data_IF_890643644303
#
_entry.id   IF_890643644303
#
_cell.length_a   1.000
_cell.length_b   1.000
_cell.length_c   1.000
_cell.angle_alpha   90.00
_cell.angle_beta   90.00
_cell.angle_gamma   90.00
#
_symmetry.space_group_name_H-M   'P 1'
#
loop_
_entity.id
_entity.type
_entity.pdbx_description
1 polymer ?
#
# COMPACT_ATOMS: atom_id res chain seq x y z
N UNK A 1 -50.50 -18.65 11.24
CA UNK A 1 -49.48 -19.38 10.69
C UNK A 1 -48.72 -19.08 10.31
N UNK A 2 -47.39 -18.61 10.76
CA UNK A 2 -46.46 -18.06 10.70
C UNK A 2 -45.34 -18.46 11.71
N UNK A 3 -45.70 -19.28 12.92
CA UNK A 3 -44.66 -19.53 13.80
C UNK A 3 -44.59 -21.23 14.05
N UNK A 4 -44.77 -21.75 12.81
CA UNK A 4 -44.84 -23.67 12.86
C UNK A 4 -43.77 -24.06 11.67
N UNK A 5 -42.85 -23.07 11.19
CA UNK A 5 -41.96 -23.68 9.96
C UNK A 5 -40.49 -23.72 10.55
N UNK A 6 -39.97 -23.67 11.85
CA UNK A 6 -38.82 -23.31 12.34
C UNK A 6 -38.58 -24.08 13.65
N UNK A 7 -39.25 -25.32 14.16
CA UNK A 7 -38.92 -26.02 15.08
C UNK A 7 -38.90 -27.57 14.38
N UNK A 8 -38.34 -27.85 13.23
CA UNK A 8 -38.39 -29.36 12.98
C UNK A 8 -37.06 -29.29 12.36
N UNK A 9 -36.29 -28.40 12.63
CA UNK A 9 -34.87 -29.02 11.69
C UNK A 9 -33.38 -28.72 13.30
N UNK A 10 -32.58 -29.26 13.92
CA UNK A 10 -31.69 -29.91 14.53
C UNK A 10 -32.34 -30.33 15.41
N UNK A 11 -32.34 -31.39 16.19
CA UNK A 11 -31.99 -32.43 16.96
C UNK A 11 -31.61 -32.59 17.74
N UNK A 12 -30.58 -31.70 18.64
CA UNK A 12 -29.37 -31.93 19.23
C UNK A 12 -28.86 -33.08 20.29
N UNK A 13 -29.19 -34.19 19.65
CA UNK A 13 -29.46 -35.53 20.73
C UNK A 13 -28.32 -36.59 19.91
N UNK A 14 -27.51 -36.72 19.54
CA UNK A 14 -26.46 -37.51 19.36
C UNK A 14 -25.14 -37.41 18.86
N UNK A 15 -24.75 -36.79 20.58
CA UNK A 15 -22.94 -36.64 20.46
C UNK A 15 -22.78 -38.03 21.95
N UNK A 16 -22.27 -39.04 21.14
CA UNK A 16 -21.25 -39.93 22.02
C UNK A 16 -20.13 -40.13 22.20
N UNK A 17 -19.28 -39.04 22.75
CA UNK A 17 -18.13 -39.16 22.87
C UNK A 17 -16.90 -39.83 22.29
N UNK A 18 -16.81 -40.18 21.07
CA UNK A 18 -16.00 -41.33 21.25
C UNK A 18 -14.50 -40.78 21.27
N UNK A 19 -13.89 -42.07 21.97
CA UNK A 19 -12.38 -41.89 22.72
C UNK A 19 -11.23 -42.53 21.43
N UNK A 20 -11.51 -42.21 20.65
CA UNK A 20 -10.87 -41.76 19.59
C UNK A 20 -9.69 -40.62 18.85
N UNK A 21 -8.76 -40.44 19.15
CA UNK A 21 -7.67 -39.44 18.98
C UNK A 21 -7.65 -39.09 17.16
N UNK A 22 -8.27 -37.87 16.76
CA UNK A 22 -7.81 -37.30 16.05
C UNK A 22 -9.21 -36.41 15.43
N UNK A 23 -10.06 -35.23 15.65
CA UNK A 23 -10.10 -34.27 14.95
C UNK A 23 -9.80 -32.78 14.21
N UNK A 24 -9.40 -33.07 12.62
CA UNK A 24 -9.39 -31.46 12.34
C UNK A 24 -10.16 -32.53 10.88
N UNK A 25 -11.05 -31.34 10.55
CA UNK A 25 -11.65 -31.41 8.94
C UNK A 25 -12.95 -32.00 8.87
N UNK A 26 -13.99 -31.36 9.43
CA UNK A 26 -14.98 -31.80 8.53
C UNK A 26 -15.34 -30.54 7.42
N UNK A 27 -15.55 -30.82 6.36
CA UNK A 27 -15.16 -30.20 5.56
C UNK A 27 -16.69 -30.34 5.09
N UNK A 28 -17.84 -29.57 5.09
CA UNK A 28 -19.11 -29.38 4.79
C UNK A 28 -19.09 -29.17 3.53
N UNK A 29 -19.34 -29.83 2.30
CA UNK A 29 -19.66 -29.42 1.11
C UNK A 29 -20.77 -29.06 0.73
N UNK A 30 -21.19 -27.48 0.11
CA UNK A 30 -22.65 -27.29 -0.21
C UNK A 30 -22.69 -27.38 -1.83
N UNK A 31 -23.47 -28.20 -2.13
CA UNK A 31 -23.58 -27.91 -3.71
C UNK A 31 -24.22 -27.08 -4.43
N UNK A 32 -23.89 -26.02 -5.15
CA UNK A 32 -24.28 -25.22 -5.87
C UNK A 32 -25.39 -25.17 -6.78
N UNK A 33 -25.96 -26.52 -7.02
CA UNK A 33 -27.08 -26.88 -7.81
C UNK A 33 -28.34 -26.93 -7.13
N UNK A 34 -28.43 -26.20 -5.78
CA UNK A 34 -29.49 -26.11 -5.29
C UNK A 34 -30.09 -24.55 -4.98
N UNK A 35 -28.63 -23.93 -5.12
CA UNK A 35 -28.95 -22.30 -4.60
C UNK A 35 -29.31 -21.50 -5.64
N UNK A 36 -30.20 -20.48 -5.26
CA UNK A 36 -30.95 -19.03 -5.86
C UNK A 36 -29.88 -18.72 -6.38
N UNK A 37 -29.62 -18.14 -7.85
CA UNK A 37 -28.96 -17.42 -8.97
C UNK A 37 -28.57 -16.49 -8.46
N UNK A 38 -28.57 -15.49 -7.19
CA UNK A 38 -28.52 -14.45 -6.72
C UNK A 38 -26.83 -14.67 -5.34
N UNK A 39 -26.76 -16.22 -5.10
CA UNK A 39 -25.67 -16.85 -4.23
C UNK A 39 -24.46 -17.12 -4.81
N UNK A 40 -24.80 -18.02 -6.54
CA UNK A 40 -23.93 -18.25 -6.68
C UNK A 40 -22.55 -18.09 -7.36
N UNK A 41 -23.06 -16.40 -7.58
CA UNK A 41 -21.98 -15.53 -7.89
C UNK A 41 -20.88 -15.25 -6.57
N UNK A 42 -21.16 -15.84 -5.73
CA UNK A 42 -20.69 -16.09 -4.24
C UNK A 42 -19.96 -17.11 -3.86
N UNK A 43 -20.17 -17.85 -4.32
CA UNK A 43 -19.39 -19.96 -4.89
C UNK A 43 -18.30 -19.54 -5.82
N UNK A 44 -19.03 -18.89 -7.26
CA UNK A 44 -18.12 -18.82 -8.09
C UNK A 44 -16.66 -17.94 -7.99
N UNK A 45 -16.85 -17.17 -6.36
CA UNK A 45 -16.13 -15.98 -6.10
C UNK A 45 -15.31 -16.69 -4.87
N UNK A 46 -16.24 -17.69 -4.20
CA UNK A 46 -15.17 -18.44 -3.06
C UNK A 46 -14.51 -19.67 -3.73
N UNK A 47 -14.41 -20.12 -4.71
CA UNK A 47 -13.67 -20.84 -5.81
C UNK A 47 -12.77 -20.32 -6.14
N UNK A 48 -12.91 -18.85 -6.76
CA UNK A 48 -11.34 -17.68 -6.50
C UNK A 48 -11.07 -18.01 -5.59
N UNK A 49 -11.43 -17.15 -4.60
CA UNK A 49 -10.92 -16.76 -3.08
C UNK A 49 -10.66 -18.47 -2.28
N UNK A 50 -11.03 -19.69 -3.16
CA UNK A 50 -10.49 -20.95 -2.86
C UNK A 50 -8.96 -21.40 -3.30
N UNK A 51 -8.46 -20.43 -4.03
CA UNK A 51 -7.39 -20.32 -5.60
C UNK A 51 -6.33 -19.30 -4.36
N UNK A 52 -7.27 -18.29 -4.34
CA UNK A 52 -6.25 -16.92 -3.47
C UNK A 52 -6.48 -17.38 -1.98
N UNK A 53 -6.93 -18.30 -1.54
CA UNK A 53 -6.75 -18.49 0.36
C UNK A 53 -5.41 -19.32 0.37
N UNK A 54 -4.78 -20.41 -0.82
CA UNK A 54 -3.58 -20.67 -0.21
C UNK A 54 -2.31 -19.57 0.34
N UNK A 55 -2.79 -18.74 -0.95
CA UNK A 55 -1.36 -17.55 -1.22
C UNK A 55 -1.65 -16.35 0.24
N UNK A 56 -3.50 -16.48 0.91
CA UNK A 56 -3.54 -15.44 1.89
C UNK A 56 -3.17 -16.81 3.07
N UNK A 57 -2.69 -17.81 3.02
CA UNK A 57 -2.23 -18.76 4.42
C UNK A 57 -1.53 -17.65 5.19
N UNK A 58 -0.90 -17.40 6.60
CA UNK A 58 -0.24 -17.54 7.57
C UNK A 58 0.75 -18.37 7.02
N UNK A 59 2.13 -18.26 6.73
CA UNK A 59 3.48 -19.32 6.30
C UNK A 59 2.71 -20.72 8.22
N UNK A 60 2.18 -21.42 7.36
CA UNK A 60 2.17 -23.22 8.11
C UNK A 60 3.08 -22.79 9.19
N UNK A 61 1.87 -22.61 11.12
CA UNK A 61 2.93 -22.46 12.11
C UNK A 61 4.31 -24.18 11.68
N UNK A 62 5.93 -23.05 11.63
CA UNK A 62 6.70 -23.98 11.77
C UNK A 62 6.40 -25.73 12.55
N UNK A 63 6.41 -26.84 11.75
CA UNK A 63 6.05 -27.92 12.45
C UNK A 63 6.79 -28.00 13.86
N UNK A 64 5.85 -28.19 14.97
CA UNK A 64 5.90 -28.68 16.63
C UNK A 64 7.59 -28.73 17.14
N UNK A 65 8.22 -29.04 16.33
CA UNK A 65 10.12 -28.98 16.63
C UNK A 65 10.19 -27.72 16.82
N UNK A 66 10.04 -26.63 16.28
CA UNK A 66 10.18 -25.12 16.40
C UNK A 66 9.73 -24.57 17.93
N UNK A 67 8.45 -25.13 18.41
CA UNK A 67 7.73 -24.70 19.17
C UNK A 67 9.08 -24.96 20.84
N UNK A 68 9.92 -26.22 20.80
CA UNK A 68 10.52 -26.44 21.68
C UNK A 68 11.85 -25.49 21.65
N UNK A 69 12.44 -25.41 20.80
CA UNK A 69 13.89 -24.34 20.36
C UNK A 69 13.62 -23.06 21.26
N UNK A 70 12.01 -22.42 21.16
CA UNK A 70 11.95 -21.11 21.40
C UNK A 70 11.62 -21.19 23.25
N UNK A 71 11.14 -22.42 23.34
CA UNK A 71 11.02 -21.84 25.38
C UNK A 71 12.34 -22.34 26.01
N UNK A 72 13.74 -22.78 24.76
CA UNK A 72 15.01 -23.18 25.22
C UNK A 72 15.52 -21.50 25.73
N UNK A 73 15.03 -21.16 24.50
CA UNK A 73 15.65 -19.66 24.29
C UNK A 73 15.07 -18.68 25.42
N UNK A 74 14.09 -19.26 25.60
CA UNK A 74 13.25 -18.07 26.68
C UNK A 74 13.81 -18.28 27.50
N UNK A 75 13.97 -19.84 28.20
CA UNK A 75 14.38 -20.08 29.52
C UNK A 75 15.83 -19.42 29.89
N UNK A 76 16.69 -19.47 28.52
CA UNK A 76 18.05 -18.85 29.00
C UNK A 76 17.72 -17.41 29.17
N UNK A 77 17.17 -16.55 28.27
CA UNK A 77 16.59 -15.05 28.53
C UNK A 77 16.04 -14.88 30.01
N UNK A 78 15.56 -15.61 30.48
CA UNK A 78 14.99 -15.70 32.02
C UNK A 78 16.22 -15.82 33.01
N UNK A 79 16.84 -17.10 32.45
CA UNK A 79 17.82 -17.00 33.38
C UNK A 79 19.24 -15.84 33.52
N UNK A 80 19.44 -15.37 32.13
CA UNK A 80 20.28 -14.25 32.59
C UNK A 80 19.37 -12.72 32.50
N UNK A 81 18.34 -12.91 32.85
CA UNK A 81 17.31 -11.52 33.17
C UNK A 81 17.13 -11.65 35.04
N UNK A 82 17.39 -13.14 35.79
CA UNK A 82 17.41 -13.40 37.04
C UNK A 82 19.27 -13.04 37.09
N UNK A 83 20.00 -13.77 37.00
CA UNK A 83 21.33 -13.69 37.25
C UNK A 83 21.70 -11.86 37.67
N UNK A 84 21.31 -11.12 36.21
CA UNK A 84 21.50 -9.98 35.91
C UNK A 84 20.97 -9.23 36.96
N UNK A 85 19.49 -9.27 36.98
CA UNK A 85 19.18 -8.48 38.25
C UNK A 85 19.44 -9.16 39.73
N UNK A 86 20.12 -10.16 40.04
CA UNK A 86 20.71 -10.67 41.49
C UNK A 86 22.12 -9.53 41.43
N UNK A 87 22.63 -9.75 40.49
CA UNK A 87 24.27 -8.81 39.95
C UNK A 87 23.56 -7.14 40.41
N UNK A 88 22.96 -6.84 39.80
CA UNK A 88 22.72 -4.85 40.19
C UNK A 88 22.11 -5.15 41.67
N UNK A 89 21.52 -6.25 42.14
CA UNK A 89 21.27 -6.07 43.60
C UNK A 89 22.23 -6.05 44.22
N UNK A 90 23.09 -7.08 44.57
CA UNK A 90 24.27 -7.25 45.09
C UNK A 90 25.82 -5.80 44.42
N UNK A 91 25.31 -5.45 43.72
CA UNK A 91 26.00 -4.14 43.78
C UNK A 91 25.61 -3.07 44.46
N UNK A 92 24.60 -2.75 44.17
CA UNK A 92 23.64 -1.86 45.15
C UNK A 92 23.50 -2.04 46.92
N UNK A 93 23.70 -3.19 47.33
CA UNK A 93 24.06 -3.52 48.18
C UNK A 93 25.37 -3.08 49.35
N UNK A 94 25.96 -4.14 48.39
CA UNK A 94 27.78 -3.79 48.71
C UNK A 94 28.06 -1.43 48.68
N UNK A 95 27.56 -1.07 47.57
CA UNK A 95 27.89 0.43 47.64
C UNK A 95 26.89 0.95 48.60
N UNK A 96 25.69 0.78 49.04
CA UNK A 96 25.15 1.20 50.60
C UNK A 96 26.06 1.16 51.65
N UNK A 97 26.80 -0.55 51.77
CA UNK A 97 27.98 -1.09 52.93
C UNK A 97 28.79 0.27 53.19
N UNK A 98 29.36 0.36 51.85
CA UNK A 98 30.58 1.52 51.62
C UNK A 98 30.50 2.73 52.35
N UNK A 99 29.33 3.13 51.79
CA UNK A 99 28.97 4.65 52.18
C UNK A 99 28.73 4.42 53.67
N UNK A 100 27.70 3.04 53.95
CA UNK A 100 28.10 3.40 55.60
C UNK A 100 28.88 3.53 56.05
N UNK A 101 30.27 2.61 55.57
CA UNK A 101 31.40 2.40 56.43
C UNK A 101 32.13 3.89 56.73
N UNK A 102 31.75 4.54 55.09
CA UNK A 102 32.44 6.29 55.14
C UNK A 102 31.86 6.92 56.25
N UNK A 103 30.05 6.80 56.36
CA UNK A 103 29.91 8.14 57.13
C UNK A 103 30.48 7.88 59.25
N UNK A 104 30.61 6.69 59.76
CA UNK A 104 31.13 6.34 60.86
C UNK A 104 32.55 7.11 60.78
N UNK A 105 33.33 7.73 59.85
CA UNK A 105 34.18 8.26 59.90
C UNK A 105 34.93 9.79 59.89
N UNK A 106 33.75 10.63 59.99
CA UNK A 106 34.03 12.11 59.73
C UNK A 106 33.83 12.78 60.99
N UNK A 107 34.36 13.54 61.05
CA UNK A 107 34.36 14.87 62.41
C UNK A 107 33.43 16.39 61.97
N UNK A 108 32.35 16.53 62.21
CA UNK A 108 31.76 18.02 62.10
C UNK A 108 32.60 19.44 61.27
N UNK A 109 32.79 19.27 60.72
CA UNK A 109 33.10 21.13 60.68
C UNK A 109 32.28 21.99 59.64
N UNK A 110 31.63 22.87 60.06
CA UNK A 110 31.00 23.84 59.83
C UNK A 110 30.93 25.19 59.29
N UNK A 111 30.10 25.32 58.56
CA UNK A 111 29.36 26.34 57.84
C UNK A 111 30.43 27.17 56.74
N UNK A 112 30.34 27.19 55.66
CA UNK A 112 30.33 29.22 55.24
C UNK A 112 29.06 28.53 53.54
N UNK A 113 28.18 29.81 53.76
CA UNK A 113 27.20 30.68 52.72
C UNK A 113 28.34 31.10 51.79
N UNK A 114 27.75 31.38 50.60
CA UNK A 114 28.09 31.92 49.97
C UNK A 114 26.79 31.99 48.31
N UNK A 115 25.67 33.12 48.69
CA UNK A 115 24.54 33.44 47.61
C UNK A 115 25.84 34.34 46.76
N UNK A 116 25.86 33.28 44.65
CA UNK A 116 25.85 34.24 43.78
C UNK A 116 24.85 34.75 42.84
N UNK A 117 24.60 35.54 42.85
CA UNK A 117 23.61 36.19 41.92
C UNK A 117 24.15 36.36 40.12
N UNK A 118 23.25 35.59 39.99
CA UNK A 118 23.53 35.57 38.13
C UNK A 118 22.73 37.16 37.71
N UNK A 119 23.18 37.80 36.66
CA UNK A 119 22.08 38.64 35.98
C UNK A 119 21.94 38.35 34.39
N UNK A 120 20.77 38.81 34.49
CA UNK A 120 20.22 38.80 32.94
C UNK A 120 20.54 39.62 31.79
N UNK A 121 20.89 39.09 30.53
CA UNK A 121 20.62 39.68 29.21
C UNK A 121 19.18 40.32 29.00
N UNK A 122 18.94 41.25 28.64
CA UNK A 122 18.07 41.77 27.72
C UNK A 122 18.51 41.80 25.83
N UNK A 123 17.40 41.86 25.26
CA UNK A 123 17.02 42.69 23.78
C UNK A 123 18.07 41.83 22.67
N UNK A 124 17.56 41.88 21.61
CA UNK A 124 17.44 42.21 20.06
C UNK A 124 16.29 41.98 19.04
N UNK A 125 15.00 42.26 19.03
CA UNK A 125 14.57 42.99 18.09
C UNK A 125 14.78 43.21 16.85
N UNK A 126 14.89 41.99 15.13
CA UNK A 126 15.53 42.08 13.74
C UNK A 126 14.08 42.08 13.36
N UNK A 127 13.60 43.32 12.60
CA UNK A 127 12.37 43.25 11.84
C UNK A 127 12.62 43.74 10.73
N UNK A 128 12.09 43.23 9.40
CA UNK A 128 11.80 43.56 7.54
C UNK A 128 13.24 42.88 6.81
N UNK A 129 12.63 42.10 6.09
CA UNK A 129 12.44 42.44 4.82
C UNK A 129 11.32 41.94 4.00
N UNK A 130 10.81 42.56 3.25
CA UNK A 130 9.88 41.80 2.30
C UNK A 130 9.79 42.32 0.89
N UNK A 131 10.32 41.69 -0.05
CA UNK A 131 10.52 41.77 -1.29
C UNK A 131 9.54 40.96 -2.40
N UNK A 132 8.51 41.67 -2.88
CA UNK A 132 7.92 41.12 -3.86
C UNK A 132 8.44 41.18 -5.49
N UNK A 133 8.65 40.05 -6.05
CA UNK A 133 8.92 39.79 -7.58
C UNK A 133 7.65 39.55 -8.56
N UNK A 134 6.88 40.80 -8.75
CA UNK A 134 6.03 40.56 -10.15
C UNK A 134 6.48 39.58 -11.32
N UNK A 135 5.44 39.11 -12.16
CA UNK A 135 5.22 38.68 -13.34
C UNK A 135 5.78 38.94 -14.20
N UNK A 136 6.35 38.12 -15.53
CA UNK A 136 6.60 38.42 -16.78
C UNK A 136 5.50 36.99 -17.53
N UNK A 137 4.43 36.92 -17.88
CA UNK A 137 3.91 36.02 -18.92
C UNK A 137 4.25 36.01 -20.42
N UNK A 138 4.81 35.98 -21.10
CA UNK A 138 4.67 35.45 -22.71
C UNK A 138 4.37 34.46 -22.91
N UNK A 139 2.51 34.28 -23.72
CA UNK A 139 2.77 33.45 -24.84
C UNK A 139 3.40 33.02 -25.74
N UNK A 140 3.67 31.91 -26.18
CA UNK A 140 3.75 31.67 -27.51
C UNK A 140 3.40 30.37 -28.10
N UNK A 141 1.94 30.80 -28.67
CA UNK A 141 1.34 29.77 -29.40
C UNK A 141 2.13 28.59 -30.96
N UNK A 142 2.66 27.76 -30.38
CA UNK A 142 2.62 27.12 -31.89
C UNK A 142 1.50 25.91 -31.76
N UNK A 143 0.65 26.17 -32.57
CA UNK A 143 -0.39 24.74 -33.27
C UNK A 143 0.21 23.87 -33.75
N UNK A 144 0.18 22.88 -33.06
CA UNK A 144 0.85 21.56 -34.29
C UNK A 144 -0.97 20.96 -34.40
N UNK A 145 -1.35 20.86 -35.74
CA UNK A 145 -2.16 20.46 -36.03
C UNK A 145 -1.91 18.76 -36.45
N UNK A 146 -2.35 18.18 -35.19
CA UNK A 146 -2.59 16.74 -34.63
C UNK A 146 -3.91 16.03 -35.49
N UNK A 147 -3.78 16.24 -36.93
CA UNK A 147 -4.74 14.95 -37.16
C UNK A 147 -5.24 13.96 -36.43
N UNK A 148 -6.39 14.23 -35.22
CA UNK A 148 -6.78 12.78 -34.80
C UNK A 148 -8.49 13.09 -35.06
N UNK A 149 -8.66 11.48 -36.15
CA UNK A 149 -9.71 10.84 -36.02
C UNK A 149 -10.35 10.40 -34.93
N UNK A 150 -10.66 11.48 -33.70
CA UNK A 150 -11.16 10.98 -32.50
C UNK A 150 -12.76 10.28 -32.59
N UNK A 151 -12.51 8.81 -32.79
CA UNK A 151 -13.64 7.80 -32.68
C UNK A 151 -13.57 8.56 -31.35
N UNK A 152 -15.39 9.16 -30.82
CA UNK A 152 -15.66 9.35 -29.31
C UNK A 152 -15.87 7.75 -29.08
N UNK A 153 -15.04 7.00 -28.21
CA UNK A 153 -14.78 5.71 -27.56
C UNK A 153 -15.96 5.81 -26.21
N UNK A 154 -16.71 5.76 -26.61
CA UNK A 154 -18.18 5.41 -25.39
C UNK A 154 -17.24 5.22 -24.37
N UNK A 155 -17.64 5.73 -23.54
CA UNK A 155 -17.23 5.38 -21.98
C UNK A 155 -17.86 3.89 -21.34
N UNK A 156 -18.62 3.92 -22.07
CA UNK A 156 -20.03 3.27 -21.61
C UNK A 156 -19.45 1.51 -21.71
N UNK A 157 -19.81 0.97 -20.82
CA UNK A 157 -19.74 -0.69 -20.98
C UNK A 157 -21.54 -1.30 -21.86
N UNK A 158 -20.86 -2.17 -22.76
CA UNK A 158 -21.78 -2.82 -23.18
C UNK A 158 -22.49 -3.93 -22.41
N UNK A 159 -23.38 -4.16 -22.36
CA UNK A 159 -24.04 -5.58 -21.85
C UNK A 159 -25.63 -5.97 -22.80
N UNK A 160 -25.66 -7.37 -22.72
CA UNK A 160 -26.61 -7.94 -23.18
C UNK A 160 -27.78 -8.21 -22.36
N UNK A 161 -28.17 -9.01 -21.55
CA UNK A 161 -28.89 -9.10 -19.73
C UNK A 161 -27.88 -8.93 -18.81
N UNK A 162 -26.83 -8.93 -18.65
CA UNK A 162 -26.29 -8.80 -17.56
C UNK A 162 -25.05 -8.43 -17.43
N UNK A 163 -23.96 -7.17 -16.25
CA UNK A 163 -23.06 -7.48 -16.15
C UNK A 163 -21.83 -8.51 -16.21
N UNK A 164 -20.52 -8.14 -15.83
CA UNK A 164 -19.91 -9.08 -15.90
C UNK A 164 -19.61 -9.82 -14.27
N UNK A 165 -19.32 -11.18 -14.54
CA UNK A 165 -19.31 -11.96 -12.73
C UNK A 165 -18.86 -11.26 -11.84
N UNK A 166 -17.61 -11.25 -12.19
CA UNK A 166 -16.40 -10.53 -10.68
C UNK A 166 -17.12 -8.69 -10.78
N UNK A 167 -17.64 -8.15 -11.80
CA UNK A 167 -18.36 -6.55 -11.55
C UNK A 167 -19.44 -6.65 -10.84
N UNK A 168 -20.59 -7.75 -11.08
CA UNK A 168 -21.99 -7.44 -10.28
C UNK A 168 -21.59 -7.11 -8.81
N UNK A 169 -20.83 -8.29 -8.42
CA UNK A 169 -20.54 -8.44 -7.08
C UNK A 169 -19.89 -6.77 -6.00
N UNK A 170 -18.50 -6.77 -6.32
CA UNK A 170 -18.27 -5.34 -6.52
C UNK A 170 -18.59 -3.88 -6.72
N UNK A 171 -18.95 -4.08 -7.98
CA UNK A 171 -19.66 -2.75 -8.47
C UNK A 171 -21.12 -2.72 -8.21
N UNK A 172 -21.81 -3.77 -8.10
CA UNK A 172 -23.35 -3.67 -7.57
C UNK A 172 -23.44 -3.19 -8.76
N UNK A 173 -23.53 -3.88 -9.93
CA UNK A 173 -23.63 -3.21 -11.41
C UNK A 173 -24.86 -4.26 -11.86
N UNK A 174 -25.68 -3.36 -12.59
CA UNK A 174 -26.88 -3.75 -13.33
C UNK A 174 -26.72 -3.57 -14.61
N UNK A 175 -27.23 -4.39 -15.83
CA UNK A 175 -27.32 -4.13 -17.24
C UNK A 175 -28.85 -3.42 -17.69
N UNK A 176 -28.65 -2.40 -17.73
CA UNK A 176 -29.83 -1.36 -18.09
C UNK A 176 -29.65 -0.79 -19.25
N UNK A 177 -30.24 -0.99 -20.37
CA UNK A 177 -30.72 -0.45 -22.30
C UNK A 177 -29.05 -1.14 -22.38
N UNK A 178 -28.63 -1.88 -22.19
CA UNK A 178 -27.66 -2.53 -22.81
C UNK A 178 -26.07 -1.85 -22.75
N UNK A 179 -26.49 -0.97 -21.32
CA UNK A 179 -25.43 -0.78 -20.84
C UNK A 179 -25.29 -1.06 -19.35
N UNK A 180 -24.43 -1.45 -18.81
CA UNK A 180 -23.69 -1.61 -17.22
C UNK A 180 -23.50 -0.65 -16.31
N UNK A 181 -24.47 0.10 -15.72
CA UNK A 181 -24.99 0.94 -14.82
C UNK A 181 -23.67 0.43 -13.20
N UNK A 182 -22.93 0.88 -13.01
CA UNK A 182 -22.31 0.48 -11.50
C UNK A 182 -22.70 1.26 -10.32
N UNK A 183 -23.19 0.63 -9.30
CA UNK A 183 -23.40 1.26 -7.98
C UNK A 183 -22.69 1.36 -6.70
N UNK A 184 -21.23 0.18 -7.10
CA UNK A 184 -20.47 0.42 -5.98
C UNK A 184 -20.15 1.97 -5.79
N UNK A 185 -19.84 2.21 -4.17
CA UNK A 185 -18.94 3.46 -3.90
C UNK A 185 -17.53 3.53 -4.38
N UNK A 186 -17.16 4.35 -4.76
CA UNK A 186 -16.18 4.94 -5.70
C UNK A 186 -15.94 4.45 -6.87
N UNK A 187 -16.98 3.93 -7.76
CA UNK A 187 -16.61 3.55 -8.87
C UNK A 187 -17.84 4.70 -9.81
N UNK A 188 -17.15 5.05 -11.00
CA UNK A 188 -18.17 5.86 -12.14
C UNK A 188 -19.14 5.09 -12.25
N UNK A 189 -20.35 5.49 -12.61
CA UNK A 189 -22.06 4.85 -12.93
C UNK A 189 -21.87 4.16 -14.06
N UNK A 190 -21.21 5.02 -15.50
CA UNK A 190 -21.45 4.42 -16.84
C UNK A 190 -20.17 3.61 -17.15
N UNK A 191 -19.11 4.09 -16.46
CA UNK A 191 -17.35 2.95 -16.69
C UNK A 191 -16.74 2.28 -15.94
N UNK A 192 -17.76 2.03 -14.71
CA UNK A 192 -17.20 1.61 -13.71
C UNK A 192 -15.48 1.25 -13.50
N UNK A 193 -15.51 2.59 -13.76
CA UNK A 193 -13.72 2.95 -13.75
C UNK A 193 -13.68 3.08 -12.61
N UNK A 194 -12.68 3.36 -11.48
CA UNK A 194 -12.50 3.75 -10.06
C UNK A 194 -12.74 5.11 -10.07
N UNK A 195 -13.15 5.91 -8.70
CA UNK A 195 -13.10 7.22 -8.54
C UNK A 195 -12.29 7.66 -7.17
N UNK A 196 -11.42 8.33 -7.28
CA UNK A 196 -10.88 8.16 -5.48
C UNK A 196 -10.57 9.86 -5.62
N UNK A 197 -11.14 10.64 -4.55
CA UNK A 197 -11.24 12.04 -4.28
C UNK A 197 -10.98 12.81 -5.99
N UNK A 198 -9.63 13.69 -6.16
CA UNK A 198 -9.30 13.90 -7.59
C UNK A 198 -9.60 13.21 -8.62
N UNK A 199 -9.02 11.93 -8.31
CA UNK A 199 -8.69 11.28 -9.18
C UNK A 199 -9.51 10.21 -9.70
N UNK A 200 -10.53 10.93 -10.66
CA UNK A 200 -11.13 10.33 -11.47
C UNK A 200 -9.92 9.07 -12.49
N UNK A 201 -10.25 7.88 -12.81
CA UNK A 201 -9.55 7.24 -13.69
C UNK A 201 -9.95 7.07 -14.56
N UNK A 202 -9.53 6.94 -16.48
CA UNK A 202 -10.13 7.23 -17.51
C UNK A 202 -9.10 6.26 -18.03
N UNK A 203 -9.75 5.91 -19.39
CA UNK A 203 -8.59 4.88 -20.30
C UNK A 203 -7.71 6.13 -21.10
N UNK A 204 -6.71 5.59 -21.14
CA UNK A 204 -5.15 6.00 -21.79
C UNK A 204 -4.82 7.15 -20.80
N UNK A 205 -4.05 7.00 -19.84
CA UNK A 205 -3.06 7.80 -19.09
C UNK A 205 -2.41 8.85 -19.58
N UNK A 206 -2.79 9.52 -19.89
CA UNK A 206 -1.92 11.18 -20.50
C UNK A 206 -1.03 10.93 -20.37
N UNK A 207 0.27 10.67 -19.45
CA UNK A 207 1.35 10.82 -18.85
C UNK A 207 2.41 9.85 -18.71
N UNK A 208 1.83 8.61 -18.99
CA UNK A 208 2.62 7.62 -18.74
C UNK A 208 1.90 6.35 -19.70
N UNK A 209 3.29 5.99 -20.58
CA UNK A 209 2.86 5.02 -21.93
C UNK A 209 3.10 3.48 -20.98
N UNK A 210 2.29 2.30 -21.63
CA UNK A 210 2.87 1.22 -20.88
C UNK A 210 3.56 0.27 -22.01
N UNK A 211 4.09 -0.95 -22.08
CA UNK A 211 5.17 -1.56 -23.21
C UNK A 211 4.90 -3.44 -22.76
N UNK A 212 4.31 -3.93 -23.69
CA UNK A 212 5.00 -5.50 -23.38
C UNK A 212 4.79 -6.12 -24.45
N UNK A 213 6.26 -6.40 -24.42
CA UNK A 213 6.82 -7.18 -25.92
C UNK A 213 6.73 -6.42 -26.99
N UNK A 214 7.38 -5.17 -26.35
CA UNK A 214 7.81 -3.80 -27.55
C UNK A 214 5.88 -2.87 -28.73
N UNK A 215 5.04 -3.94 -27.51
CA UNK A 215 4.09 -3.81 -28.07
C UNK A 215 2.83 -2.40 -27.06
N UNK A 216 2.74 -1.24 -27.25
CA UNK A 216 1.93 -0.31 -26.77
C UNK A 216 0.54 -1.05 -25.93
N UNK A 217 0.09 -0.77 -24.60
CA UNK A 217 -0.98 -1.53 -23.84
C UNK A 217 -1.70 -0.44 -23.50
N UNK A 218 -2.87 -0.80 -23.12
CA UNK A 218 -4.41 -0.22 -23.07
C UNK A 218 -3.83 0.50 -21.47
N UNK A 219 -3.56 1.45 -21.06
CA UNK A 219 -3.60 1.95 -19.77
C UNK A 219 -4.31 2.88 -19.34
N UNK A 220 -4.66 2.53 -17.85
CA UNK A 220 -5.98 3.38 -17.03
C UNK A 220 -5.18 4.42 -16.05
N UNK A 221 -5.30 5.73 -16.40
CA UNK A 221 -4.60 6.53 -15.56
C UNK A 221 -5.52 8.13 -15.11
N UNK A 222 -4.96 8.84 -14.24
CA UNK A 222 -5.53 10.42 -13.95
C UNK A 222 -4.55 11.48 -13.26
N UNK A 223 -4.91 12.05 -13.83
CA UNK A 223 -3.87 13.32 -13.50
C UNK A 223 -4.70 14.42 -12.89
N UNK A 224 -4.28 14.38 -11.57
CA UNK A 224 -4.91 15.64 -10.50
C UNK A 224 -4.22 17.39 -10.54
N UNK A 225 -4.85 17.69 -10.99
CA UNK A 225 -4.38 19.16 -11.36
C UNK A 225 -3.81 19.61 -9.59
N UNK A 226 -4.59 19.62 -8.29
CA UNK A 226 -4.38 20.16 -7.55
C UNK A 226 -2.93 19.99 -6.60
N UNK A 227 -2.33 21.28 -6.68
CA UNK A 227 -1.41 21.53 -5.81
C UNK A 227 -1.19 20.65 -5.06
N UNK A 228 0.28 19.61 -4.83
CA UNK A 228 1.20 19.17 -4.05
C UNK A 228 0.58 19.27 -2.32
N UNK A 229 -0.35 18.76 -2.19
CA UNK A 229 -0.23 18.49 -0.41
C UNK A 229 0.76 19.64 0.03
N UNK A 230 0.15 20.74 0.83
CA UNK A 230 0.79 22.20 1.21
C UNK A 230 1.75 21.44 2.28
N UNK A 231 1.82 20.29 3.04
CA UNK A 231 2.45 19.76 4.69
C UNK A 231 3.32 18.83 3.48
N UNK A 232 3.73 18.37 2.73
CA UNK A 232 4.92 17.34 1.88
C UNK A 232 5.57 17.68 0.99
N UNK A 233 5.20 18.66 0.39
CA UNK A 233 5.90 19.65 -0.59
C UNK A 233 6.35 18.66 -1.81
N UNK A 234 5.77 17.42 -2.58
CA UNK A 234 5.89 16.33 -3.17
C UNK A 234 5.30 16.04 -4.05
N UNK A 235 5.13 15.36 -4.93
CA UNK A 235 4.30 14.93 -6.04
C UNK A 235 4.62 13.81 -5.92
N UNK A 236 3.66 12.93 -5.91
CA UNK A 236 2.74 11.77 -5.42
C UNK A 236 2.57 10.69 -7.26
N UNK A 237 3.44 10.26 -8.14
CA UNK A 237 3.63 9.44 -9.05
C UNK A 237 3.11 7.78 -8.96
N UNK A 238 2.12 6.94 -9.54
CA UNK A 238 1.85 5.88 -9.15
C UNK A 238 1.94 5.17 -10.40
N UNK A 239 2.87 3.88 -10.62
CA UNK A 239 2.98 3.47 -11.63
C UNK A 239 2.24 1.80 -10.94
N UNK A 240 1.19 1.43 -11.69
CA UNK A 240 0.68 -0.43 -10.62
C UNK A 240 0.38 -0.96 -12.29
N UNK A 241 0.72 -2.43 -12.12
CA UNK A 241 0.56 -3.25 -12.85
C UNK A 241 0.23 -4.81 -12.19
N UNK A 242 -0.73 -5.16 -13.03
CA UNK A 242 -0.88 -6.98 -12.39
C UNK A 242 0.11 -7.81 -12.96
N UNK A 243 0.75 -7.71 -13.89
CA UNK A 243 1.30 -8.58 -14.46
C UNK A 243 1.00 -10.50 -14.86
N UNK A 244 1.34 -10.86 -15.30
CA UNK A 244 1.17 -12.26 -15.23
C UNK A 244 2.07 -12.93 -13.80
N UNK A 245 1.40 -14.31 -12.93
CA UNK A 245 2.21 -15.21 -12.03
C UNK A 245 3.48 -14.91 -12.47
N UNK A 246 3.84 -15.84 -13.91
CA UNK A 246 4.56 -16.08 -14.84
C UNK A 246 5.87 -15.93 -15.46
N UNK A 247 5.79 -14.17 -15.28
CA UNK A 247 5.97 -13.05 -15.70
C UNK A 247 7.42 -12.65 -15.01
N UNK A 248 8.48 -13.70 -14.80
CA UNK A 248 9.75 -13.20 -13.90
C UNK A 248 10.48 -11.83 -14.41
N UNK A 249 9.90 -11.29 -15.51
CA UNK A 249 10.73 -10.55 -16.41
C UNK A 249 10.91 -9.14 -15.54
N UNK A 250 12.04 -8.56 -15.96
CA UNK A 250 11.95 -7.42 -14.86
C UNK A 250 11.21 -6.48 -15.66
N UNK A 251 10.65 -5.11 -14.98
CA UNK A 251 9.81 -4.24 -14.96
C UNK A 251 10.60 -2.84 -15.43
N UNK A 252 10.98 -2.33 -16.53
CA UNK A 252 11.66 -1.08 -16.66
C UNK A 252 10.65 0.23 -16.46
N UNK A 253 11.17 1.57 -16.29
CA UNK A 253 10.61 2.55 -15.65
C UNK A 253 11.31 3.15 -16.22
N UNK A 254 11.43 4.26 -17.17
CA UNK A 254 12.03 5.57 -17.51
C UNK A 254 11.07 6.94 -17.09
N UNK A 255 11.41 7.48 -16.08
CA UNK A 255 11.19 8.56 -15.54
C UNK A 255 11.56 9.98 -16.16
N UNK A 256 11.10 10.74 -17.29
CA UNK A 256 11.35 11.78 -18.19
C UNK A 256 10.50 13.21 -17.83
N UNK A 257 10.84 14.55 -17.56
CA UNK A 257 10.38 15.87 -17.28
C UNK A 257 10.31 16.59 -18.67
N UNK A 258 9.74 16.27 -19.71
CA UNK A 258 9.51 17.44 -20.91
C UNK A 258 9.48 18.86 -20.56
N UNK A 259 8.96 19.38 -19.50
CA UNK A 259 9.39 20.80 -19.39
C UNK A 259 10.18 21.17 -17.89
N UNK A 260 10.92 22.37 -18.27
CA UNK A 260 12.37 22.34 -16.88
C UNK A 260 10.73 22.94 -15.82
N UNK A 261 10.02 22.74 -15.25
CA UNK A 261 8.95 22.65 -14.10
C UNK A 261 10.24 23.21 -12.80
N UNK A 262 9.43 23.96 -11.87
CA UNK A 262 10.15 23.93 -10.62
C UNK A 262 10.27 22.82 -9.83
N UNK A 263 11.68 22.39 -9.54
CA UNK A 263 12.24 21.67 -8.76
C UNK A 263 11.50 20.36 -7.64
N UNK A 264 9.98 19.94 -7.96
CA UNK A 264 9.12 19.74 -6.90
C UNK A 264 9.92 18.48 -6.44
N UNK A 265 10.24 17.70 -5.13
CA UNK A 265 10.75 16.47 -5.30
C UNK A 265 9.31 15.45 -5.41
N UNK A 266 9.87 14.84 -6.26
CA UNK A 266 8.98 12.95 -6.42
C UNK A 266 8.84 12.05 -5.55
N UNK A 267 7.63 11.92 -5.26
CA UNK A 267 8.02 10.22 -4.60
C UNK A 267 7.25 9.04 -5.59
N UNK A 268 7.92 7.75 -5.74
CA UNK A 268 7.27 7.11 -7.12
C UNK A 268 7.00 6.23 -6.01
N UNK A 269 5.49 5.76 -6.72
CA UNK A 269 4.96 4.42 -5.88
C UNK A 269 5.11 3.79 -6.71
N UNK A 270 5.79 2.27 -6.61
CA UNK A 270 5.57 1.28 -7.95
C UNK A 270 4.34 -0.10 -6.87
N UNK A 271 3.38 0.08 -7.52
CA UNK A 271 2.76 -0.76 -7.45
C UNK A 271 2.54 -2.40 -8.49
N UNK A 272 2.78 -3.33 -7.65
CA UNK A 272 2.67 -4.95 -8.11
C UNK A 272 1.83 -5.86 -7.76
N UNK A 273 0.50 -6.35 -8.31
CA UNK A 273 0.08 -7.56 -7.86
C UNK A 273 1.02 -8.56 -7.98
N UNK A 274 1.66 -9.37 -8.39
CA UNK A 274 2.20 -9.92 -8.72
C UNK A 274 4.28 -9.76 -7.55
N UNK A 275 5.34 -10.61 -7.55
CA UNK A 275 6.48 -9.55 -7.36
C UNK A 275 7.25 -9.68 -8.60
N UNK A 276 8.23 -7.75 -8.22
CA UNK A 276 8.37 -7.52 -9.78
C UNK A 276 9.98 -7.20 -9.02
N UNK A 277 10.73 -7.15 -10.31
CA UNK A 277 12.06 -6.42 -10.05
C UNK A 277 11.94 -5.42 -10.57
N UNK A 278 12.15 -3.96 -10.25
CA UNK A 278 12.21 -2.54 -10.81
C UNK A 278 13.46 -2.26 -11.26
N UNK A 279 13.42 -1.50 -12.48
CA UNK A 279 14.67 -1.04 -13.12
C UNK A 279 14.12 -0.13 -13.23
N UNK A 280 14.36 1.34 -12.46
CA UNK A 280 14.26 2.65 -12.63
C UNK A 280 15.28 3.21 -12.96
N UNK A 281 15.50 4.25 -14.48
CA UNK A 281 16.04 5.12 -15.00
C UNK A 281 15.41 6.59 -15.12
N UNK A 282 15.72 7.37 -14.20
CA UNK A 282 15.17 9.18 -13.85
C UNK A 282 16.28 10.08 -14.24
N UNK A 283 15.77 10.78 -15.41
CA UNK A 283 16.74 12.05 -16.20
C UNK A 283 17.17 12.77 -14.84
N UNK A 284 18.12 13.00 -15.79
CA UNK A 284 19.20 14.19 -14.89
C UNK A 284 18.23 15.29 -14.85
N UNK A 285 18.40 15.72 -13.26
CA UNK A 285 17.34 17.17 -12.88
C UNK A 285 16.12 16.70 -12.08
N UNK A 286 15.35 15.46 -12.40
CA UNK A 286 14.32 14.85 -11.22
C UNK A 286 14.90 14.93 -10.30
N UNK A 287 14.06 15.43 -8.76
CA UNK A 287 14.51 15.31 -7.93
C UNK A 287 13.99 13.86 -7.32
N UNK A 288 14.24 13.18 -6.98
CA UNK A 288 13.89 11.45 -6.35
C UNK A 288 13.58 11.86 -5.15
N UNK A 289 12.58 12.24 -3.89
CA UNK A 289 12.02 12.14 -2.29
C UNK A 289 12.35 10.33 -1.84
N UNK A 290 11.70 10.16 -2.62
CA UNK A 290 11.12 8.40 -1.79
C UNK A 290 10.46 7.53 -3.08
N UNK A 291 11.11 6.11 -2.51
CA UNK A 291 10.37 5.08 -3.18
C UNK A 291 9.64 4.32 -2.55
N UNK A 292 8.09 4.26 -2.64
CA UNK A 292 7.22 3.08 -2.24
C UNK A 292 6.54 2.08 -3.04
N UNK A 293 7.20 1.47 -2.35
CA UNK A 293 6.90 -0.47 -3.22
C UNK A 293 5.77 -0.72 -2.39
N UNK A 294 4.55 -1.20 -3.43
CA UNK A 294 3.42 -1.99 -2.79
C UNK A 294 2.70 -3.02 -3.39
N UNK A 295 2.56 -4.15 -2.66
CA UNK A 295 2.43 -5.44 -3.30
C UNK A 295 1.57 -5.88 -2.65
N UNK A 296 0.55 -7.18 -2.85
CA UNK A 296 -0.56 -7.58 -2.42
C UNK A 296 -0.16 -8.98 -1.72
N UNK A 297 1.06 -9.49 -2.33
CA UNK A 297 1.62 -10.64 -2.33
C UNK A 297 3.01 -10.66 -2.38
N UNK A 298 3.86 -11.27 -1.08
CA UNK A 298 5.41 -11.32 -1.13
C UNK A 298 6.22 -10.18 -1.81
N UNK A 299 5.89 -8.59 -1.19
CA UNK A 299 6.38 -7.53 -1.19
C UNK A 299 8.11 -7.68 -0.90
N UNK A 300 8.51 -8.72 0.06
CA UNK A 300 10.14 -8.73 0.35
C UNK A 300 10.63 -9.31 -0.74
N UNK A 301 10.19 -10.02 -2.13
CA UNK A 301 10.55 -10.71 -3.19
C UNK A 301 10.68 -9.79 -3.94
N UNK A 302 10.13 -8.81 -4.45
CA UNK A 302 11.01 -7.80 -5.65
C UNK A 302 11.84 -7.11 -5.23
N UNK A 303 12.71 -6.74 -6.17
CA UNK A 303 14.34 -5.83 -6.30
C UNK A 303 13.98 -4.46 -7.02
N UNK A 304 14.53 -3.27 -6.31
CA UNK A 304 14.56 -2.00 -7.14
C UNK A 304 15.74 -1.67 -7.14
N UNK A 305 16.17 -1.41 -8.66
CA UNK A 305 17.36 -0.85 -9.05
C UNK A 305 17.21 0.16 -9.77
N UNK A 306 17.57 1.55 -8.95
CA UNK A 306 17.46 2.66 -9.56
C UNK A 306 19.19 3.09 -10.16
N UNK A 307 19.20 3.96 -11.38
CA UNK A 307 20.12 3.88 -12.11
C UNK A 307 20.92 2.82 -12.20
N UNK A 308 20.76 1.72 -12.23
CA UNK A 308 21.58 0.21 -12.37
C UNK A 308 21.82 0.50 -10.79
N UNK A 309 21.87 0.34 -9.66
CA UNK A 309 22.00 0.37 -8.16
C UNK A 309 20.80 0.03 -7.62
N UNK A 310 21.05 -1.33 -6.61
CA UNK A 310 19.95 -1.47 -5.87
C UNK A 310 20.16 -0.46 -4.68
N UNK A 311 18.23 -0.88 -4.67
CA UNK A 311 18.25 0.56 -3.39
C UNK A 311 17.56 -0.44 -1.89
N UNK A 312 17.65 -1.57 -2.20
CA UNK A 312 17.72 -2.18 -0.84
C UNK A 312 18.27 -1.87 0.34
N UNK A 313 19.83 -0.88 0.06
CA UNK A 313 20.37 -1.05 1.49
C UNK A 313 20.16 0.68 1.93
N UNK A 314 19.15 1.25 1.07
CA UNK A 314 19.10 2.51 1.40
C UNK A 314 17.68 3.04 1.91
N UNK A 315 17.48 2.38 3.16
CA UNK A 315 15.99 2.34 4.28
C UNK A 315 15.40 4.15 3.92
N UNK A 316 16.20 5.18 3.88
CA UNK A 316 15.74 6.36 3.75
C UNK A 316 15.04 6.61 2.04
N UNK A 317 15.33 5.85 1.23
CA UNK A 317 14.97 5.87 0.18
C UNK A 317 13.59 5.30 -0.22
N UNK A 318 14.14 3.79 0.22
CA UNK A 318 12.93 2.72 0.11
C UNK A 318 11.87 2.18 1.12
N UNK A 319 10.46 2.49 0.79
CA UNK A 319 9.65 2.19 2.04
C UNK A 319 8.89 1.24 1.35
N UNK A 320 8.83 -0.19 1.92
CA UNK A 320 7.59 -1.56 1.38
C UNK A 320 6.74 -1.55 2.10
N UNK A 321 5.22 -1.68 1.46
CA UNK A 321 3.93 -1.99 2.02
C UNK A 321 3.40 -3.17 1.66
N UNK A 322 2.75 -3.68 2.17
CA UNK A 322 2.09 -5.17 1.73
C UNK A 322 0.75 -4.27 1.74
N UNK A 323 -0.50 -3.97 1.12
CA UNK A 323 -1.72 -3.69 0.17
C UNK A 323 -2.09 -4.40 -1.04
N UNK A 324 -3.90 -4.46 -0.88
CA UNK A 324 -4.39 -4.71 -1.78
C UNK A 324 -3.82 -3.57 -3.32
N UNK A 325 -3.81 -4.51 -4.40
CA UNK A 325 -3.26 -3.35 -5.38
C UNK A 325 -4.15 -3.73 -7.11
N UNK A 326 -4.71 -2.71 -7.53
CA UNK A 326 -4.91 -2.96 -8.68
C UNK A 326 -4.52 -1.78 -9.55
N UNK A 327 -4.90 -1.89 -10.82
CA UNK A 327 -4.43 -1.15 -12.21
C UNK A 327 -4.86 -0.09 -12.46
N UNK A 328 -6.52 0.16 -12.13
CA UNK A 328 -7.16 1.24 -12.71
C UNK A 328 -8.56 0.38 -13.28
N UNK A 329 -8.13 -1.13 -13.78
CA UNK A 329 -9.32 -1.71 -14.10
C UNK A 329 -9.97 -2.77 -13.60
N UNK A 330 -10.61 -2.88 -12.41
CA UNK A 330 -10.81 -3.51 -11.86
C UNK A 330 -11.92 -4.78 -12.19
N UNK A 331 -12.33 -4.63 -12.93
CA UNK A 331 -13.22 -5.34 -13.90
C UNK A 331 -13.32 -6.94 -13.38
N UNK A 332 -11.73 -6.84 -13.68
CA UNK A 332 -11.27 -8.89 -13.85
C UNK A 332 -10.57 -8.93 -12.77
N UNK A 333 -10.05 -8.32 -11.77
CA UNK A 333 -9.25 -8.75 -10.44
C UNK A 333 -8.82 -7.29 -10.02
N UNK A 334 -8.41 -6.61 -8.91
CA UNK A 334 -7.64 -5.55 -8.53
C UNK A 334 -8.20 -4.70 -7.62
N UNK A 335 -7.36 -4.02 -6.80
CA UNK A 335 -8.07 -3.03 -5.72
C UNK A 335 -7.28 -1.77 -5.67
N UNK A 336 -8.33 -0.97 -6.72
CA UNK A 336 -7.27 0.28 -6.94
C UNK A 336 -7.65 1.37 -6.45
N UNK A 337 -9.29 1.25 -5.44
CA UNK A 337 -9.59 2.49 -4.79
C UNK A 337 -8.83 2.32 -3.64
N UNK A 338 -8.64 0.73 -2.94
CA UNK A 338 -7.92 0.57 -1.43
C UNK A 338 -6.34 0.88 -1.96
N UNK A 339 -5.61 0.77 -3.23
CA UNK A 339 -4.62 0.99 -3.54
C UNK A 339 -4.29 2.98 -3.36
N UNK A 340 -5.36 3.38 -3.77
CA UNK A 340 -5.07 4.81 -4.10
C UNK A 340 -5.48 5.24 -2.20
N UNK A 341 -6.09 4.67 -1.79
CA UNK A 341 -6.74 4.65 -0.03
C UNK A 341 -5.03 4.68 0.74
N UNK A 342 -4.32 3.67 0.15
CA UNK A 342 -3.02 3.57 0.94
C UNK A 342 -1.95 4.06 0.69
N UNK A 343 -1.61 4.94 -0.69
CA UNK A 343 -1.25 6.07 -1.04
C UNK A 343 -1.50 7.05 -0.59
N UNK A 344 -2.16 7.09 -0.60
CA UNK A 344 -3.02 9.12 0.23
C UNK A 344 -2.37 8.70 1.59
N UNK A 345 -2.50 8.12 2.26
CA UNK A 345 -2.31 7.89 3.79
C UNK A 345 -0.84 7.98 3.64
N UNK A 346 0.42 7.03 2.83
CA UNK A 346 1.29 6.62 2.77
C UNK A 346 2.52 7.67 2.43
N UNK A 347 1.48 8.35 1.23
CA UNK A 347 2.76 8.89 0.60
C UNK A 347 2.29 10.80 0.54
N UNK A 348 0.82 10.55 0.72
CA UNK A 348 0.62 11.71 0.43
C UNK A 348 -0.40 11.70 -0.77
N UNK A 349 -1.34 12.89 -1.00
CA UNK A 349 -2.52 12.98 -2.36
C UNK A 349 -1.53 12.73 -3.97
N UNK A 350 -2.39 11.41 -4.51
CA UNK A 350 -1.69 11.60 -5.35
C UNK A 350 -1.99 12.03 -6.95
N UNK A 351 -0.78 12.88 -7.13
CA UNK A 351 -0.72 13.69 -8.55
C UNK A 351 -1.19 12.81 -9.64
N UNK A 352 -0.69 11.92 -9.87
CA UNK A 352 -0.81 10.87 -11.07
C UNK A 352 -0.95 9.56 -11.05
N UNK A 353 -1.78 8.90 -11.14
CA UNK A 353 -2.12 6.98 -11.38
C UNK A 353 -1.85 6.75 -12.48
N UNK A 354 -0.97 5.80 -13.05
CA UNK A 354 -1.31 4.78 -14.30
C UNK A 354 -0.97 3.60 -13.87
N UNK A 355 -1.52 2.82 -14.50
CA UNK A 355 -1.88 0.93 -14.61
C UNK A 355 -2.20 0.76 -15.96
N UNK A 356 -1.85 -0.92 -15.88
CA UNK A 356 -2.10 -1.16 -16.74
C UNK A 356 -2.25 -2.83 -16.37
N UNK A 357 -2.71 -4.06 -17.26
CA UNK A 357 -2.91 -5.44 -17.02
C UNK A 357 -1.27 -5.80 -17.03
N UNK A 358 -0.83 -5.58 -17.87
CA UNK A 358 0.80 -6.12 -18.32
C UNK A 358 1.56 -4.68 -19.04
N UNK A 359 2.87 -4.67 -17.97
CA UNK A 359 3.93 -4.09 -18.39
C UNK A 359 4.97 -4.44 -18.06
N UNK A 360 6.17 -4.72 -19.04
CA UNK A 360 7.49 -4.96 -18.86
C UNK A 360 8.54 -3.74 -19.08
N UNK A 361 7.76 -2.83 -19.75
CA UNK A 361 8.49 -1.33 -19.97
C UNK A 361 7.25 -0.04 -19.88
N UNK A 362 7.61 0.85 -19.26
CA UNK A 362 7.04 1.81 -18.81
C UNK A 362 8.19 3.40 -19.13
N UNK A 363 7.51 4.38 -19.93
CA UNK A 363 7.68 5.84 -19.76
C UNK A 363 6.65 6.61 -19.26
N UNK A 364 6.70 7.15 -18.12
CA UNK A 364 6.35 7.98 -17.58
C UNK A 364 7.14 10.05 -17.73
N UNK A 365 6.01 10.41 -17.87
CA UNK A 365 6.32 11.91 -18.22
C UNK A 365 5.82 12.59 -16.73
N UNK A 366 6.52 13.44 -15.48
CA UNK A 366 6.44 13.96 -14.88
C UNK A 366 5.75 15.65 -14.90
N UNK A 367 5.58 16.32 -16.35
CA UNK A 367 5.32 17.87 -16.49
C UNK A 367 4.03 18.23 -16.27
#
# INVERSE_FOLDING_TARGET
MWRSLLKNTLSYNHLKCSKDSHPSNAVFSVSHLGLPQNIRSVFLASERYAMEYPLLRPVPPPSSARCLSSLRSLRKFILISIVSCMAVVTLTTMAILLVLSFQVSSPLNPSYDNRVTIPLPNIETGNRNQSDIRRHSTLKNSSFLASSNKTLFSSSISCYNKCWPYTAFRFQSECQNGVCHCQGKGYDPTSCLPIYKNCSIRRNSSNAVAYWHQKIQETFGCHSYKEANSERNSQVYVISTMNEWKAHQPIRLNVTEAMTRQFQPITLVLASYYPAHWFIQIQSGIHLSSILQISTVHFNSGRIFLNGKEVSKQKSLLTKQRSLVGYGDDRYSGHTIQLLQTVDRLAGSITSFSGSQRANFWTLDIS
#
